data_IF_183464242464
#
_entry.id   IF_183464242464
#
_cell.length_a   1.000
_cell.length_b   1.000
_cell.length_c   1.000
_cell.angle_alpha   90.00
_cell.angle_beta   90.00
_cell.angle_gamma   90.00
#
_symmetry.space_group_name_H-M   'P 1'
#
loop_
_entity.id
_entity.type
_entity.pdbx_description
1 polymer ?
#
# COMPACT_ATOMS: atom_id res chain seq x y z
N UNK A 1 10.05 1.05 -4.40
CA UNK A 1 8.86 0.81 -4.16
C UNK A 1 8.56 0.82 -5.59
N UNK A 2 8.60 2.69 -6.00
CA UNK A 2 8.34 2.84 -7.50
C UNK A 2 9.12 1.72 -8.90
N UNK A 3 10.35 2.18 -8.30
CA UNK A 3 11.33 1.40 -9.56
C UNK A 3 11.16 -0.32 -10.06
N UNK A 4 10.56 -0.90 -8.87
CA UNK A 4 10.15 -2.17 -8.93
C UNK A 4 9.13 -2.13 -9.56
N UNK A 5 8.06 -1.63 -9.99
CA UNK A 5 6.78 -1.53 -10.01
C UNK A 5 7.41 -0.91 -11.88
N UNK A 6 8.12 0.03 -12.00
CA UNK A 6 8.50 0.70 -13.23
C UNK A 6 7.57 1.84 -13.82
N UNK A 7 6.84 2.57 -12.41
CA UNK A 7 6.10 3.52 -12.65
C UNK A 7 6.68 4.84 -12.34
N UNK A 8 6.77 5.69 -13.11
CA UNK A 8 7.63 7.28 -12.73
C UNK A 8 7.01 7.85 -12.28
N UNK A 9 5.23 7.82 -11.86
CA UNK A 9 4.07 8.82 -11.38
C UNK A 9 3.50 8.63 -9.80
N UNK A 10 3.91 9.30 -8.95
CA UNK A 10 3.75 8.81 -7.45
C UNK A 10 2.33 8.65 -7.27
N UNK A 11 1.78 9.64 -8.05
CA UNK A 11 0.55 10.06 -7.92
C UNK A 11 -0.49 8.83 -8.90
N UNK A 12 -0.33 8.40 -9.35
CA UNK A 12 -0.91 7.09 -10.20
C UNK A 12 -0.66 5.84 -9.79
N UNK A 13 0.70 5.65 -8.91
CA UNK A 13 0.66 4.71 -8.52
C UNK A 13 0.16 4.79 -6.63
N UNK A 14 -0.52 5.61 -5.78
CA UNK A 14 -1.38 5.73 -5.22
C UNK A 14 -2.47 5.63 -5.72
N UNK A 15 -3.08 5.76 -6.67
CA UNK A 15 -4.87 5.87 -7.22
C UNK A 15 -4.99 5.18 -7.62
N UNK A 16 -3.89 4.43 -8.51
CA UNK A 16 -4.43 3.23 -9.21
C UNK A 16 -4.08 1.73 -8.35
N UNK A 17 -3.08 1.86 -7.68
CA UNK A 17 -2.47 0.99 -6.66
C UNK A 17 -2.88 0.63 -5.46
N UNK A 18 -2.31 1.90 -4.51
CA UNK A 18 -2.18 1.56 -3.22
C UNK A 18 -3.49 2.29 -2.66
N UNK A 19 -4.46 3.03 -2.88
CA UNK A 19 -5.90 3.11 -2.31
C UNK A 19 -6.57 2.02 -2.58
N UNK A 20 -7.02 1.49 -3.97
CA UNK A 20 -7.32 0.43 -4.08
C UNK A 20 -6.70 -0.75 -3.42
N UNK A 21 -6.03 -0.97 -2.91
CA UNK A 21 -5.46 -2.06 -1.90
C UNK A 21 -5.65 -1.56 -0.89
N UNK A 22 -5.72 -0.54 -0.20
CA UNK A 22 -5.89 -0.46 1.22
C UNK A 22 -7.47 -0.84 1.35
N UNK A 23 -8.21 -0.07 0.34
CA UNK A 23 -9.73 0.02 0.19
C UNK A 23 -10.23 -1.66 0.25
N UNK A 24 -9.78 -2.05 -0.49
CA UNK A 24 -9.90 -3.62 -0.46
C UNK A 24 -9.32 -4.18 1.04
N UNK A 25 -8.78 -3.99 1.82
CA UNK A 25 -8.40 -4.58 3.34
C UNK A 25 -7.08 -5.62 3.10
N UNK A 26 -6.59 -5.27 1.94
CA UNK A 26 -4.82 -5.73 1.33
C UNK A 26 -3.55 -5.52 2.20
N UNK A 27 -3.94 -4.27 2.52
CA UNK A 27 -2.60 -3.48 2.92
C UNK A 27 -3.42 -2.31 3.37
N UNK A 28 -2.33 -1.92 4.67
CA UNK A 28 -2.92 -1.49 6.18
C UNK A 28 -1.68 -0.40 6.43
N UNK A 29 -1.97 0.55 7.13
CA UNK A 29 -0.88 1.14 7.66
C UNK A 29 -0.38 1.18 8.63
N UNK A 30 0.63 0.76 8.60
CA UNK A 30 1.50 0.77 9.72
C UNK A 30 1.04 1.42 11.21
N UNK A 31 0.73 3.13 11.22
CA UNK A 31 0.47 3.84 12.50
C UNK A 31 -0.61 4.55 11.94
N UNK A 32 -2.08 3.99 12.19
CA UNK A 32 -3.34 4.64 11.89
C UNK A 32 -3.70 6.03 12.34
N UNK A 33 -2.91 6.13 13.46
CA UNK A 33 -3.39 7.16 14.77
C UNK A 33 -2.56 8.30 13.85
N UNK A 34 -1.44 8.26 12.95
CA UNK A 34 -0.80 9.10 12.39
C UNK A 34 -0.21 9.06 10.74
N UNK A 35 -1.54 9.10 10.08
CA UNK A 35 -1.23 8.51 8.72
C UNK A 35 -0.33 9.96 7.71
N UNK A 36 0.11 10.66 8.34
CA UNK A 36 0.74 11.55 7.83
C UNK A 36 2.47 11.41 7.99
N UNK A 37 2.66 11.21 9.05
CA UNK A 37 4.04 10.78 9.27
C UNK A 37 4.97 10.33 8.37
N UNK A 38 6.25 10.80 8.29
CA UNK A 38 6.96 10.67 7.58
C UNK A 38 7.97 9.23 7.86
N UNK A 39 7.84 8.75 8.96
CA UNK A 39 7.65 7.38 9.07
C UNK A 39 6.92 6.29 8.83
N UNK A 40 5.69 7.06 8.09
CA UNK A 40 4.22 5.98 7.98
C UNK A 40 4.91 4.95 6.96
N UNK A 41 4.46 3.80 6.89
CA UNK A 41 4.72 2.56 6.58
C UNK A 41 3.77 1.98 5.96
N UNK A 42 3.52 1.33 5.10
CA UNK A 42 2.57 0.23 4.50
C UNK A 42 2.77 -1.22 4.88
N UNK A 43 1.77 -2.20 4.92
CA UNK A 43 1.74 -3.65 5.33
C UNK A 43 0.98 -4.19 5.06
N UNK A 44 1.44 -5.73 4.87
CA UNK A 44 0.42 -6.73 4.37
C UNK A 44 -0.69 -6.95 5.82
N UNK A 45 -1.82 -6.52 5.37
CA UNK A 45 -2.35 -7.35 5.97
C UNK A 45 -2.62 -8.85 6.15
N UNK A 46 -3.77 -9.64 6.95
CA UNK A 46 -3.87 -11.39 6.94
C UNK A 46 -4.54 -12.14 5.49
N UNK A 47 -5.66 -10.77 5.27
CA UNK A 47 -5.87 -10.63 3.61
C UNK A 47 -4.58 -10.29 2.26
N UNK A 48 -4.09 -9.53 2.49
CA UNK A 48 -2.89 -9.79 1.32
C UNK A 48 -1.91 -10.21 1.49
N UNK A 49 -1.33 -11.27 2.59
CA UNK A 49 -0.56 -12.34 2.68
C UNK A 49 -1.49 -13.64 2.06
N UNK A 50 -2.16 -13.75 2.46
CA UNK A 50 -3.23 -14.80 1.90
C UNK A 50 -3.32 -14.61 0.67
N UNK A 51 -3.82 -13.48 -0.68
CA UNK A 51 -3.78 -13.48 -1.84
C UNK A 51 -2.13 -13.80 -2.73
N UNK A 52 -1.00 -13.31 -1.84
CA UNK A 52 -0.11 -13.23 -2.89
C UNK A 52 0.35 -14.36 -2.74
N UNK A 53 -0.15 -15.73 -1.71
CA UNK A 53 0.56 -17.00 -1.91
C UNK A 53 -0.44 -18.01 -2.69
N UNK A 54 -0.92 -17.22 -4.38
CA UNK A 54 -1.73 -18.18 -5.03
C UNK A 54 -0.85 -18.09 -6.40
#
# INVERSE_FOLDING_TARGET
MLGFLGLSDRKNFREKYLNPAIKAGLVGLLDPDNPTSSKQRYVLTTLGKHMGNK
#
